data_IF_825617034029
#
_entry.id   IF_825617034029
#
_cell.length_a   1.000
_cell.length_b   1.000
_cell.length_c   1.000
_cell.angle_alpha   90.00
_cell.angle_beta   90.00
_cell.angle_gamma   90.00
#
_symmetry.space_group_name_H-M   'P 1'
#
loop_
_entity.id
_entity.type
_entity.pdbx_description
1 polymer ?
#
# COMPACT_ATOMS: atom_id res chain seq x y z
N UNK A 1 -30.77 -40.90 18.25
CA UNK A 1 -29.53 -39.44 18.49
C UNK A 1 -30.45 -38.49 19.38
N UNK A 2 -29.38 -38.67 20.35
CA UNK A 2 -30.22 -37.24 21.40
C UNK A 2 -30.33 -35.80 20.59
N UNK A 3 -31.37 -34.76 20.80
CA UNK A 3 -31.48 -33.85 20.29
C UNK A 3 -30.38 -32.63 20.07
N UNK A 4 -29.76 -33.08 21.06
CA UNK A 4 -28.60 -32.17 21.41
C UNK A 4 -27.51 -32.52 20.94
N UNK A 5 -27.35 -33.88 20.51
CA UNK A 5 -26.15 -34.22 19.17
C UNK A 5 -26.56 -33.90 17.45
N UNK A 6 -28.00 -33.74 17.69
CA UNK A 6 -27.89 -33.66 16.34
C UNK A 6 -28.24 -31.83 16.02
N UNK A 7 -28.10 -31.06 16.84
CA UNK A 7 -28.15 -29.43 16.82
C UNK A 7 -26.48 -29.26 16.84
N UNK A 8 -25.77 -30.35 17.78
CA UNK A 8 -24.35 -29.76 17.40
C UNK A 8 -23.21 -30.28 16.01
N UNK A 9 -23.96 -31.27 15.68
CA UNK A 9 -23.64 -31.96 14.32
C UNK A 9 -24.42 -30.71 13.32
N UNK A 10 -25.15 -30.22 13.45
CA UNK A 10 -25.32 -29.03 12.38
C UNK A 10 -24.82 -27.89 12.61
N UNK A 11 -24.57 -27.27 13.54
CA UNK A 11 -23.34 -25.79 14.02
C UNK A 11 -22.01 -26.61 13.34
N UNK A 12 -21.29 -27.87 13.83
CA UNK A 12 -20.07 -27.81 13.54
C UNK A 12 -20.31 -28.40 11.64
N UNK A 13 -21.27 -28.78 11.00
CA UNK A 13 -20.94 -28.90 9.43
C UNK A 13 -21.08 -27.44 9.08
N UNK A 14 -21.85 -26.76 9.59
CA UNK A 14 -22.03 -25.44 9.32
C UNK A 14 -20.75 -24.38 9.22
N UNK A 15 -20.16 -24.44 10.37
CA UNK A 15 -18.71 -23.94 10.43
C UNK A 15 -17.72 -24.63 9.62
N UNK A 16 -18.00 -25.95 9.06
CA UNK A 16 -16.49 -26.14 8.54
C UNK A 16 -17.42 -26.40 6.81
N UNK A 17 -18.59 -26.23 6.73
CA UNK A 17 -18.46 -25.62 5.13
C UNK A 17 -18.27 -23.91 4.78
N UNK A 18 -18.49 -23.22 6.65
CA UNK A 18 -18.23 -21.94 6.25
C UNK A 18 -16.72 -21.51 5.78
N UNK A 19 -16.37 -22.36 6.42
CA UNK A 19 -14.65 -22.21 6.61
C UNK A 19 -14.02 -22.83 5.04
N UNK A 20 -14.73 -23.74 4.82
CA UNK A 20 -14.35 -24.13 3.15
C UNK A 20 -14.47 -23.41 2.44
N UNK A 21 -15.74 -22.71 2.37
CA UNK A 21 -15.86 -21.72 1.23
C UNK A 21 -15.41 -20.33 1.58
N UNK A 22 -15.29 -20.01 2.92
CA UNK A 22 -14.07 -18.79 2.82
C UNK A 22 -12.91 -19.20 2.26
N UNK A 23 -12.33 -20.28 2.91
CA UNK A 23 -10.56 -20.65 1.69
C UNK A 23 -10.95 -20.65 0.66
N UNK A 24 -11.95 -20.97 -0.35
CA UNK A 24 -11.73 -21.61 -1.57
C UNK A 24 -12.44 -19.96 -2.20
N UNK A 25 -13.16 -18.98 -1.79
CA UNK A 25 -13.12 -17.76 -1.96
C UNK A 25 -11.48 -17.21 -2.00
N UNK A 26 -10.81 -16.82 -0.62
CA UNK A 26 -9.45 -16.67 -0.97
C UNK A 26 -8.35 -17.16 -2.13
N UNK A 27 -9.01 -18.59 -2.08
CA UNK A 27 -7.96 -19.16 -3.39
C UNK A 27 -8.54 -18.58 -4.86
N UNK A 28 -9.87 -18.10 -4.90
CA UNK A 28 -10.41 -18.04 -6.19
C UNK A 28 -9.71 -16.90 -6.82
N UNK A 29 -10.34 -15.98 -5.50
CA UNK A 29 -10.23 -14.28 -5.63
C UNK A 29 -9.02 -13.33 -5.30
N UNK A 30 -8.12 -14.22 -3.89
CA UNK A 30 -7.38 -13.59 -3.01
C UNK A 30 -8.35 -12.81 -1.65
N UNK A 31 -6.98 -12.21 -1.34
CA UNK A 31 -7.68 -11.25 -0.76
C UNK A 31 -8.18 -9.93 -1.26
N UNK A 32 -9.18 -9.56 -1.26
CA UNK A 32 -9.90 -8.20 -1.67
C UNK A 32 -9.22 -7.17 -0.98
N UNK A 33 -8.75 -6.14 -1.40
CA UNK A 33 -9.18 -5.32 -2.85
C UNK A 33 -8.33 -5.51 -3.48
N UNK A 34 -7.01 -5.44 -3.76
CA UNK A 34 -5.89 -5.61 -4.97
C UNK A 34 -6.50 -5.98 -6.10
N UNK A 35 -7.62 -7.21 -6.47
CA UNK A 35 -7.87 -7.71 -7.46
C UNK A 35 -8.76 -6.56 -8.25
N UNK A 36 -9.42 -5.33 -7.34
CA UNK A 36 -10.45 -4.48 -8.23
C UNK A 36 -9.66 -3.35 -9.14
N UNK A 37 -8.58 -3.04 -8.50
CA UNK A 37 -7.80 -2.13 -9.15
C UNK A 37 -7.10 -2.76 -10.20
N UNK A 38 -6.75 -3.16 -11.83
CA UNK A 38 -5.79 -3.31 -12.20
C UNK A 38 -6.06 -2.38 -13.00
N UNK A 39 -4.49 -1.64 -13.14
CA UNK A 39 -3.91 -0.76 -14.11
C UNK A 39 -2.89 -1.01 -14.63
N UNK A 40 -3.18 -1.34 -15.92
CA UNK A 40 -1.81 -2.02 -16.84
C UNK A 40 -1.04 -0.39 -17.07
N UNK A 41 0.41 -0.70 -16.32
CA UNK A 41 1.35 0.38 -16.42
C UNK A 41 2.97 0.05 -17.96
N UNK A 42 3.03 1.09 -18.47
CA UNK A 42 3.58 1.14 -19.34
C UNK A 42 4.28 2.43 -19.34
N UNK A 43 4.67 2.70 -19.87
CA UNK A 43 5.55 3.80 -19.75
C UNK A 43 5.08 5.46 -20.54
N UNK A 44 3.99 4.56 -21.49
CA UNK A 44 2.99 6.30 -21.89
C UNK A 44 1.95 6.33 -20.82
N UNK A 45 1.75 5.45 -19.40
CA UNK A 45 1.40 5.78 -18.45
C UNK A 45 2.13 6.81 -17.89
N UNK A 46 3.63 6.63 -17.28
CA UNK A 46 4.14 7.53 -16.54
C UNK A 46 5.73 6.64 -15.95
N UNK A 47 6.10 7.19 -15.25
CA UNK A 47 7.34 6.60 -14.99
C UNK A 47 7.33 6.40 -12.98
N UNK A 48 8.26 4.94 -12.86
CA UNK A 48 7.88 4.57 -11.22
C UNK A 48 9.64 4.75 -11.01
N UNK A 49 9.66 5.33 -9.78
CA UNK A 49 11.01 5.53 -8.83
C UNK A 49 10.92 4.94 -7.85
N UNK A 50 11.39 3.56 -8.01
CA UNK A 50 11.17 2.62 -7.15
C UNK A 50 12.58 2.55 -5.94
N UNK A 51 12.34 1.92 -4.30
CA UNK A 51 13.30 1.79 -3.63
C UNK A 51 14.14 2.67 -3.49
N UNK A 52 13.72 3.99 -3.22
CA UNK A 52 14.35 5.51 -2.89
C UNK A 52 14.00 5.79 -1.49
N UNK A 53 15.79 5.67 -0.84
CA UNK A 53 15.89 5.91 0.34
C UNK A 53 15.30 7.21 1.16
N UNK A 54 14.51 7.61 2.20
CA UNK A 54 14.34 8.82 2.45
C UNK A 54 15.66 8.94 3.96
N UNK A 55 16.27 7.83 4.83
CA UNK A 55 16.93 8.25 5.85
C UNK A 55 18.11 7.19 5.47
N UNK A 56 18.60 6.67 4.64
CA UNK A 56 19.83 5.93 4.10
C UNK A 56 20.29 4.57 5.04
N UNK A 57 19.00 3.95 5.45
CA UNK A 57 19.00 2.66 6.24
C UNK A 57 18.28 1.16 5.45
N UNK A 58 18.22 1.82 4.32
CA UNK A 58 17.47 0.34 3.03
C UNK A 58 16.00 0.03 3.61
N UNK A 59 15.61 0.27 4.86
CA UNK A 59 14.20 -0.12 5.46
C UNK A 59 13.20 1.14 5.01
N UNK A 60 13.82 2.47 5.52
CA UNK A 60 12.97 3.45 4.79
C UNK A 60 12.96 3.80 3.86
N UNK A 61 12.17 3.38 2.58
CA UNK A 61 12.19 3.56 1.60
C UNK A 61 10.95 4.01 0.95
N UNK A 62 10.62 4.98 -0.36
CA UNK A 62 9.27 5.02 -1.02
C UNK A 62 9.58 4.48 -2.65
N UNK A 63 8.34 4.36 -3.01
CA UNK A 63 8.03 3.96 -4.69
C UNK A 63 7.39 5.83 -4.86
N UNK A 64 7.80 6.19 -5.72
CA UNK A 64 7.46 7.41 -6.76
C UNK A 64 6.91 6.74 -8.00
N UNK A 65 5.76 7.69 -8.35
CA UNK A 65 5.02 7.30 -9.31
C UNK A 65 4.27 8.80 -10.28
N UNK A 66 5.25 8.70 -11.54
CA UNK A 66 4.64 10.02 -11.79
C UNK A 66 4.08 10.09 -13.38
N UNK A 67 2.96 10.56 -13.39
CA UNK A 67 2.16 10.56 -14.47
C UNK A 67 2.55 10.82 -15.43
N UNK A 68 2.73 10.64 -16.67
CA UNK A 68 2.96 10.92 -18.16
C UNK A 68 1.74 12.42 -18.21
N UNK A 69 2.63 13.01 -19.06
CA UNK A 69 1.87 14.57 -19.62
C UNK A 69 1.39 15.55 -18.60
N UNK A 70 2.26 15.43 -17.41
CA UNK A 70 2.10 16.38 -16.30
C UNK A 70 2.31 18.13 -16.37
N UNK A 71 1.93 18.84 -16.50
CA UNK A 71 2.17 20.01 -16.59
C UNK A 71 3.54 20.69 -15.39
N UNK A 72 4.60 20.90 -15.88
CA UNK A 72 5.48 21.46 -15.10
C UNK A 72 5.72 22.41 -14.60
N UNK A 73 4.69 23.51 -15.13
CA UNK A 73 4.19 24.95 -14.86
C UNK A 73 3.60 25.08 -13.57
N UNK A 74 2.63 23.69 -13.68
CA UNK A 74 1.26 24.01 -12.45
C UNK A 74 2.22 23.47 -11.22
N UNK A 75 1.62 24.00 -9.83
CA UNK A 75 1.23 22.90 -8.99
C UNK A 75 0.57 21.45 -8.75
N UNK A 76 1.57 20.30 -8.36
CA UNK A 76 0.74 19.42 -8.60
C UNK A 76 0.41 18.86 -7.05
N UNK A 77 -0.61 17.73 -7.20
CA UNK A 77 -1.03 16.90 -5.93
C UNK A 77 -0.47 15.91 -5.49
N UNK A 78 0.20 15.92 -4.17
CA UNK A 78 0.41 14.39 -4.02
C UNK A 78 -0.37 13.35 -3.35
N UNK A 79 -0.66 12.10 -3.74
CA UNK A 79 -1.20 11.10 -2.86
C UNK A 79 -0.61 10.48 -2.72
N UNK A 80 -0.38 10.19 -1.19
CA UNK A 80 0.33 9.60 -0.38
C UNK A 80 -0.30 7.85 0.03
N UNK A 81 0.32 7.32 -0.35
CA UNK A 81 -0.22 5.55 0.11
C UNK A 81 0.58 4.93 1.72
N UNK A 82 -0.32 4.75 2.78
CA UNK A 82 0.79 4.42 4.39
C UNK A 82 0.08 3.08 4.36
N UNK A 83 0.73 2.34 4.02
CA UNK A 83 -0.24 0.87 4.22
C UNK A 83 -0.07 0.60 6.32
N UNK A 84 -1.18 -0.28 6.16
CA UNK A 84 -1.86 -0.59 7.63
C UNK A 84 -0.94 -1.74 7.87
N UNK A 85 -1.58 -2.85 8.69
CA UNK A 85 -0.70 -4.10 8.96
C UNK A 85 -0.45 -3.99 10.85
N UNK A 86 -1.32 -3.16 11.86
CA UNK A 86 -1.50 -3.24 12.74
C UNK A 86 0.50 -2.48 13.25
N UNK A 87 0.91 -2.31 13.01
CA UNK A 87 1.83 -2.20 13.07
C UNK A 87 3.43 -3.47 13.08
N UNK A 88 3.13 -4.21 12.58
CA UNK A 88 3.89 -5.39 12.42
C UNK A 88 4.37 -5.94 11.33
N UNK A 89 3.40 -5.64 10.51
CA UNK A 89 3.12 -6.02 8.89
C UNK A 89 3.06 -5.14 7.63
N UNK A 90 3.43 -5.20 6.99
CA UNK A 90 2.78 -4.24 5.26
C UNK A 90 3.65 -3.72 5.24
N UNK A 91 4.32 -3.28 3.74
CA UNK A 91 4.75 -2.12 3.07
C UNK A 91 4.91 -1.83 2.10
N UNK A 92 5.42 -0.80 1.48
CA UNK A 92 4.91 -0.09 0.08
C UNK A 92 4.61 -0.50 -1.19
N UNK A 93 4.36 -2.17 -1.01
CA UNK A 93 4.26 -2.65 -2.25
C UNK A 93 2.84 -3.20 -1.86
N UNK A 94 2.00 -2.37 -0.69
CA UNK A 94 0.66 -2.72 -0.61
C UNK A 94 -0.10 -1.45 -1.41
N UNK A 95 0.46 -0.82 -1.52
CA UNK A 95 -0.03 0.75 -2.18
C UNK A 95 0.45 0.44 -3.94
N UNK A 96 0.98 -0.45 -4.29
CA UNK A 96 1.40 -0.21 -6.03
C UNK A 96 0.42 -0.48 -6.66
N UNK A 97 -1.03 -1.11 -6.84
CA UNK A 97 -2.37 -1.09 -7.19
C UNK A 97 -3.20 0.22 -7.27
N UNK A 98 -2.57 0.78 -5.88
CA UNK A 98 -3.60 1.86 -5.61
C UNK A 98 -2.72 3.26 -6.19
N UNK A 99 -1.42 3.25 -6.09
CA UNK A 99 -0.48 4.58 -6.63
C UNK A 99 -0.80 4.65 -8.54
N UNK A 100 -0.82 2.97 -9.24
CA UNK A 100 -0.44 3.34 -10.27
C UNK A 100 -2.18 3.87 -10.24
N UNK A 101 -3.25 3.41 -10.38
CA UNK A 101 -4.43 4.12 -10.66
C UNK A 101 -4.95 5.49 -9.79
N UNK A 102 -4.54 6.18 -8.87
CA UNK A 102 -4.58 7.32 -9.14
C UNK A 102 -3.28 7.96 -9.65
N UNK A 103 -2.56 7.70 -10.34
CA UNK A 103 -1.11 8.31 -11.25
C UNK A 103 -2.04 8.49 -12.61
N UNK A 104 -2.98 7.21 -13.19
CA UNK A 104 -3.74 7.33 -13.70
C UNK A 104 -5.04 8.48 -14.04
N UNK A 105 -4.97 9.12 -12.66
CA UNK A 105 -6.17 10.08 -12.82
C UNK A 105 -5.13 11.68 -12.54
N UNK A 106 -4.00 11.65 -12.89
CA UNK A 106 -3.06 12.85 -13.41
C UNK A 106 -2.75 13.15 -11.78
N UNK A 107 -2.67 12.38 -10.61
CA UNK A 107 -1.68 12.75 -8.92
C UNK A 107 -0.39 11.87 -9.39
N UNK A 108 0.25 12.89 -8.64
CA UNK A 108 1.87 12.18 -8.28
C UNK A 108 1.19 11.16 -7.23
N UNK A 109 1.87 10.32 -7.13
CA UNK A 109 1.57 9.04 -6.14
C UNK A 109 2.51 8.52 -5.35
N UNK A 110 2.96 8.50 -4.39
CA UNK A 110 3.94 7.34 -3.51
C UNK A 110 3.44 6.54 -2.33
N UNK A 111 4.13 5.14 -2.28
CA UNK A 111 3.98 4.40 -1.50
C UNK A 111 4.83 4.36 -0.29
N UNK A 112 5.22 4.54 0.59
CA UNK A 112 6.17 4.51 1.61
C UNK A 112 6.15 3.28 2.83
N UNK A 113 7.60 2.72 2.90
CA UNK A 113 8.04 1.85 4.10
C UNK A 113 7.92 2.46 5.64
N UNK A 114 7.73 2.34 6.27
CA UNK A 114 8.07 2.93 8.45
C UNK A 114 8.65 1.78 8.55
N UNK A 115 9.70 2.09 9.65
CA UNK A 115 9.87 0.98 10.62
C UNK A 115 8.80 0.61 11.25
N UNK A 116 8.32 -1.03 11.61
CA UNK A 116 7.82 -1.84 11.82
C UNK A 116 8.53 -2.51 13.42
N UNK A 117 7.63 -2.79 14.19
CA UNK A 117 7.83 -3.86 15.46
C UNK A 117 8.44 -4.83 15.61
N UNK A 118 8.79 -5.14 14.03
CA UNK A 118 9.45 -6.84 14.11
C UNK A 118 10.70 -6.68 13.63
N UNK A 119 11.08 -5.60 13.27
CA UNK A 119 12.16 -5.25 12.61
C UNK A 119 13.58 -4.29 13.36
N UNK A 120 13.38 -5.09 15.20
CA UNK A 120 14.07 -4.79 15.89
C UNK A 120 14.91 -3.19 16.45
N UNK A 121 13.91 -2.32 16.12
CA UNK A 121 13.99 -0.98 16.15
C UNK A 121 12.83 -0.58 17.41
N UNK A 122 12.76 0.22 18.24
CA UNK A 122 11.62 0.37 18.60
C UNK A 122 10.82 1.38 18.70
N UNK A 123 10.10 0.61 17.56
CA UNK A 123 8.85 1.54 16.79
C UNK A 123 7.80 1.69 17.32
N UNK A 124 7.60 3.32 17.53
CA UNK A 124 6.54 3.80 17.77
C UNK A 124 5.64 4.74 17.23
N UNK A 125 4.23 4.77 17.89
CA UNK A 125 3.86 6.07 16.86
C UNK A 125 4.72 7.49 16.46
N UNK A 126 5.48 7.80 17.19
CA UNK A 126 5.82 8.91 17.21
C UNK A 126 7.00 8.92 16.42
N UNK A 127 7.67 7.33 15.96
CA UNK A 127 8.86 7.64 14.94
C UNK A 127 8.24 7.10 13.79
N UNK A 128 7.26 6.64 13.40
CA UNK A 128 6.71 6.52 12.64
C UNK A 128 6.07 7.67 11.49
N UNK A 129 5.36 8.36 12.38
CA UNK A 129 5.03 9.79 11.82
C UNK A 129 6.46 11.06 11.74
N UNK A 130 7.16 10.74 12.69
CA UNK A 130 8.35 11.41 12.14
C UNK A 130 9.06 11.01 10.95
N UNK A 131 8.74 9.45 10.66
CA UNK A 131 9.75 8.62 9.29
C UNK A 131 8.47 9.40 8.14
N UNK A 132 7.07 9.21 8.47
CA UNK A 132 6.14 9.88 7.09
C UNK A 132 6.71 11.36 7.03
N UNK A 133 7.12 12.20 7.99
CA UNK A 133 7.06 13.39 7.86
C UNK A 133 8.54 13.67 7.19
N UNK A 134 9.89 13.02 6.97
CA UNK A 134 10.76 12.80 6.39
C UNK A 134 10.85 11.96 4.89
N UNK A 135 9.87 10.98 5.02
CA UNK A 135 9.39 10.73 3.71
C UNK A 135 8.91 11.85 2.81
N UNK A 136 7.58 12.47 3.14
CA UNK A 136 6.96 13.58 2.56
C UNK A 136 8.06 14.61 1.98
N UNK A 137 9.14 14.82 2.73
CA UNK A 137 9.98 15.56 2.44
C UNK A 137 11.42 15.44 1.60
N UNK A 138 11.44 14.35 1.61
CA UNK A 138 11.96 13.25 0.41
C UNK A 138 11.61 13.42 -0.85
N UNK A 139 10.14 13.36 -0.98
CA UNK A 139 9.27 12.87 -1.86
C UNK A 139 9.13 14.28 -2.68
N UNK A 140 8.95 15.62 -2.24
CA UNK A 140 8.83 16.91 -2.26
C UNK A 140 9.87 17.06 -3.23
N UNK A 141 11.21 16.38 -2.36
CA UNK A 141 12.71 17.17 -2.85
C UNK A 141 12.61 16.54 -4.10
N UNK A 142 12.78 15.06 -4.14
CA UNK A 142 12.44 14.48 -5.14
C UNK A 142 12.14 14.66 -6.29
N UNK A 143 10.60 14.69 -6.56
CA UNK A 143 9.66 15.76 -7.47
C UNK A 143 10.14 17.22 -7.78
N UNK A 144 11.05 17.72 -7.16
CA UNK A 144 11.23 19.45 -7.55
C UNK A 144 12.61 18.87 -8.58
N UNK A 145 13.48 17.72 -8.16
CA UNK A 145 14.50 17.45 -8.54
C UNK A 145 13.69 17.49 -9.79
N UNK A 146 12.99 16.21 -10.58
CA UNK A 146 12.30 15.96 -11.90
C UNK A 146 11.50 17.26 -12.46
N UNK A 147 11.76 18.43 -11.60
CA UNK A 147 11.04 19.72 -12.01
C UNK A 147 9.43 19.48 -12.26
N UNK A 148 9.10 19.04 -11.20
CA UNK A 148 7.33 19.11 -10.44
C UNK A 148 7.17 19.80 -8.92
N UNK A 149 6.22 20.99 -8.97
CA UNK A 149 6.23 21.29 -7.64
C UNK A 149 4.64 20.56 -6.84
N UNK A 150 4.87 20.31 -5.17
CA UNK A 150 3.92 19.49 -5.03
C UNK A 150 3.40 20.70 -3.95
N UNK A 151 1.81 21.28 -4.28
CA UNK A 151 1.18 22.05 -3.23
C UNK A 151 1.25 22.10 -1.96
#
# INVERSE_FOLDING_TARGET
>A
MKKKTKILIYVITFIVVFLISALIRIMLLGSAPERLIKVEWDESVGEIYSNLDYENDNVNQYDLYIPSGLDKSENQYLNLFIHGGSFNSGSKEDGESWCKYYATKGYITASVDYTLQNQGKDASIYLMNEEIENAVKAIKQKTKELGYHIA
#
